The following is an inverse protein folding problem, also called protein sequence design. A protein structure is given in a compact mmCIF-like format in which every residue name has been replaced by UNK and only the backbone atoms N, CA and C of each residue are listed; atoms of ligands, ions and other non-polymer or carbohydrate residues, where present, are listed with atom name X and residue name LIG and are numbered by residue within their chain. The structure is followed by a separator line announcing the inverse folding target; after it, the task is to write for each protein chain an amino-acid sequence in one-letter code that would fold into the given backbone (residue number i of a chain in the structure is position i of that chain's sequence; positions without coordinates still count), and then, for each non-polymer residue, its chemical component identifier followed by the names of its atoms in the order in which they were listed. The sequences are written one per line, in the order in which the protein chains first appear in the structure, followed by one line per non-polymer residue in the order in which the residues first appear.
data_IF_913689038654
#
_entry.id   IF_913689038654
#
_cell.length_a   1.000
_cell.length_b   1.000
_cell.length_c   1.000
_cell.angle_alpha   90.00
_cell.angle_beta   90.00
_cell.angle_gamma   90.00
#
_symmetry.space_group_name_H-M   'P 1'
#
loop_
_entity.id
_entity.type
_entity.pdbx_description
1 polymer ?
#
# COMPACT_ATOMS: atom_id res chain seq x y z
N UNK A 1 -1.04 -8.49 -0.40
CA UNK A 1 0.04 -9.34 -0.75
C UNK A 1 1.09 -9.38 0.12
N UNK A 2 1.07 -10.81 -0.13
CA UNK A 2 1.66 -11.44 1.69
C UNK A 2 3.39 -11.19 1.50
N UNK A 3 4.11 -11.52 0.67
CA UNK A 3 5.66 -11.54 0.32
C UNK A 3 5.85 -9.99 0.81
N UNK A 4 5.54 -9.21 0.25
CA UNK A 4 5.62 -7.95 0.27
C UNK A 4 5.56 -7.33 1.45
N UNK A 5 4.19 -7.52 1.94
CA UNK A 5 3.60 -6.94 3.47
C UNK A 5 4.84 -7.61 4.53
N UNK A 6 5.02 -9.24 4.47
CA UNK A 6 5.93 -9.39 5.32
C UNK A 6 7.76 -9.09 5.03
N UNK A 7 7.82 -8.90 3.91
CA UNK A 7 9.33 -7.57 4.17
C UNK A 7 8.84 -6.39 3.87
N UNK A 8 8.40 -5.50 3.95
CA UNK A 8 7.97 -4.26 4.32
C UNK A 8 7.95 -4.17 5.81
N UNK A 9 7.71 -5.32 6.94
CA UNK A 9 7.82 -5.28 8.22
C UNK A 9 9.51 -5.81 8.35
N UNK A 10 10.32 -5.88 7.69
CA UNK A 10 11.90 -6.36 7.47
C UNK A 10 11.72 -8.02 7.91
N UNK A 11 10.80 -8.95 7.16
CA UNK A 11 10.72 -9.93 7.92
C UNK A 11 10.89 -10.62 6.46
N UNK A 12 12.34 -11.62 6.31
CA UNK A 12 12.88 -11.91 5.25
C UNK A 12 12.03 -13.03 4.54
N UNK A 13 11.55 -13.54 3.44
CA UNK A 13 10.80 -14.81 3.08
C UNK A 13 11.60 -16.05 2.52
N UNK A 14 11.49 -16.96 3.25
CA UNK A 14 11.39 -18.06 2.31
C UNK A 14 10.71 -19.06 1.22
N UNK A 15 10.80 -18.90 0.13
CA UNK A 15 10.09 -19.27 -1.00
C UNK A 15 10.38 -19.91 -1.96
N UNK A 16 9.87 -20.98 -2.19
CA UNK A 16 10.24 -21.80 -3.54
C UNK A 16 10.45 -20.69 -5.04
N UNK A 17 11.24 -21.29 -6.01
CA UNK A 17 11.93 -20.38 -6.68
C UNK A 17 11.50 -20.69 -8.39
N UNK A 18 9.58 -20.25 -7.82
CA UNK A 18 8.56 -20.39 -9.47
C UNK A 18 7.68 -19.03 -8.85
N UNK A 19 7.08 -18.97 -9.86
CA UNK A 19 6.47 -17.94 -10.22
C UNK A 19 6.59 -16.54 -9.97
N UNK A 20 6.23 -15.12 -8.68
CA UNK A 20 6.56 -14.40 -8.51
C UNK A 20 7.70 -14.39 -8.00
N UNK A 21 7.61 -15.31 -6.68
CA UNK A 21 8.72 -15.21 -6.01
C UNK A 21 10.35 -14.83 -6.37
N UNK A 22 10.46 -15.22 -7.54
CA UNK A 22 11.91 -14.58 -7.50
C UNK A 22 12.02 -12.97 -8.47
N UNK A 23 11.19 -12.87 -8.54
CA UNK A 23 10.81 -11.41 -9.10
C UNK A 23 11.22 -10.47 -7.70
N UNK A 24 10.43 -10.84 -6.10
CA UNK A 24 10.22 -10.28 -5.24
C UNK A 24 11.18 -10.15 -4.51
N UNK A 25 11.69 -11.43 -4.33
CA UNK A 25 12.97 -11.85 -2.98
C UNK A 25 14.23 -12.30 -3.64
N UNK A 26 14.91 -11.29 -3.22
CA UNK A 26 16.31 -11.46 -3.64
C UNK A 26 17.12 -12.48 -2.79
N UNK A 27 17.72 -13.62 -3.44
CA UNK A 27 17.99 -14.71 -2.78
C UNK A 27 19.02 -14.29 -1.78
N UNK A 28 19.54 -14.47 -0.47
CA UNK A 28 20.71 -14.09 0.02
C UNK A 28 20.42 -12.93 0.66
N UNK A 29 19.89 -12.08 0.46
CA UNK A 29 19.66 -10.85 0.96
C UNK A 29 17.92 -9.99 1.09
N UNK A 30 16.94 -10.55 0.87
CA UNK A 30 15.67 -10.19 1.58
C UNK A 30 15.24 -11.82 1.62
N UNK A 31 15.82 -12.52 1.74
CA UNK A 31 14.95 -14.11 1.77
C UNK A 31 15.88 -15.01 1.07
N UNK A 32 15.07 -16.38 0.86
CA UNK A 32 15.61 -17.35 0.24
C UNK A 32 14.60 -18.20 -0.34
N UNK A 33 15.17 -17.92 -2.16
CA UNK A 33 14.54 -18.85 -2.81
C UNK A 33 15.16 -20.40 -3.17
N UNK A 34 14.38 -21.10 -2.64
CA UNK A 34 14.56 -22.87 -3.24
C UNK A 34 14.25 -23.56 -3.68
N UNK A 35 14.38 -24.69 -3.94
CA UNK A 35 13.55 -25.98 -4.70
C UNK A 35 12.97 -26.65 -4.17
N UNK A 36 13.35 -26.97 -3.06
CA UNK A 36 12.71 -28.17 -2.12
C UNK A 36 12.39 -27.84 -1.06
N UNK A 37 11.72 -28.77 -0.39
CA UNK A 37 11.75 -28.53 1.30
C UNK A 37 12.80 -29.13 2.20
N UNK A 38 13.85 -29.73 1.67
CA UNK A 38 15.68 -30.03 2.20
C UNK A 38 15.75 -28.87 2.40
N UNK A 39 15.62 -28.47 1.52
CA UNK A 39 17.01 -26.48 0.81
C UNK A 39 16.01 -25.55 2.11
N UNK A 40 14.45 -25.71 1.87
CA UNK A 40 13.57 -24.63 2.73
C UNK A 40 13.91 -25.42 4.41
N UNK A 41 14.01 -26.09 4.74
CA UNK A 41 14.59 -26.34 6.16
C UNK A 41 16.03 -25.83 6.05
N UNK A 42 17.13 -26.17 5.88
CA UNK A 42 18.23 -25.53 5.82
C UNK A 42 18.39 -24.00 5.77
N UNK A 43 17.30 -23.95 4.93
CA UNK A 43 17.48 -22.28 4.61
C UNK A 43 16.53 -21.33 6.18
N UNK A 44 16.19 -22.23 6.85
CA UNK A 44 15.25 -21.69 8.35
C UNK A 44 16.34 -21.07 8.89
N UNK A 45 17.52 -22.41 9.40
CA UNK A 45 18.41 -21.87 9.78
C UNK A 45 19.99 -20.66 9.61
N UNK A 46 19.19 -20.24 8.71
CA UNK A 46 20.24 -19.26 7.80
C UNK A 46 19.16 -18.02 7.88
N UNK A 47 18.42 -17.75 8.59
CA UNK A 47 17.28 -16.64 8.68
C UNK A 47 18.06 -15.75 9.47
N UNK A 48 19.14 -15.97 10.16
CA UNK A 48 19.88 -14.63 10.98
C UNK A 48 20.72 -14.11 10.15
N UNK A 49 21.24 -14.70 8.91
CA UNK A 49 22.54 -13.83 7.94
C UNK A 49 21.50 -12.99 7.60
N UNK A 50 20.52 -12.74 7.40
CA UNK A 50 19.54 -11.89 6.52
C UNK A 50 19.36 -10.47 7.87
N UNK A 51 20.09 -9.28 7.02
CA UNK A 51 19.76 -8.03 7.77
C UNK A 51 18.38 -7.83 6.88
N UNK A 52 17.65 -7.58 8.50
CA UNK A 52 16.03 -7.01 8.04
C UNK A 52 16.09 -5.44 7.78
N UNK A 53 17.31 -4.71 7.66
CA UNK A 53 16.75 -3.20 7.04
C UNK A 53 17.06 -3.76 6.07
N UNK A 54 17.63 -4.35 5.24
CA UNK A 54 17.89 -4.14 3.68
C UNK A 54 16.84 -5.24 3.24
N UNK A 55 16.23 -5.74 4.19
CA UNK A 55 14.57 -6.30 3.46
C UNK A 55 13.60 -5.39 3.00
N UNK A 56 13.55 -4.36 4.04
CA UNK A 56 12.60 -3.63 4.34
C UNK A 56 13.16 -2.44 3.54
N UNK A 57 13.98 -1.73 3.10
CA UNK A 57 14.79 -1.15 2.15
C UNK A 57 14.73 -1.58 0.79
N UNK A 58 14.34 -3.01 0.60
CA UNK A 58 14.37 -3.02 -0.75
C UNK A 58 12.74 -3.07 -1.12
N UNK A 59 12.29 -3.59 -0.29
CA UNK A 59 10.36 -2.90 -0.34
C UNK A 59 10.53 -1.45 -0.69
N UNK A 60 10.47 -0.27 0.23
CA UNK A 60 10.47 0.90 -0.13
C UNK A 60 11.07 1.04 -1.86
N UNK A 61 12.67 0.78 -1.99
CA UNK A 61 13.00 1.20 -3.16
C UNK A 61 12.03 0.61 -4.42
N UNK A 62 11.66 -0.53 -4.49
CA UNK A 62 10.98 -1.45 -5.76
C UNK A 62 9.51 -1.60 -5.73
N UNK A 63 8.48 -1.67 -4.49
CA UNK A 63 7.20 -2.01 -4.28
C UNK A 63 6.57 -0.98 -4.03
N UNK A 64 6.97 0.41 -3.35
CA UNK A 64 5.65 1.31 -3.08
C UNK A 64 4.73 1.98 -3.94
N UNK A 65 4.16 2.67 -3.85
CA UNK A 65 2.56 2.61 -4.72
C UNK A 65 3.58 3.80 -5.83
N UNK A 66 4.48 5.23 -4.97
CA UNK A 66 5.21 5.87 -5.63
C UNK A 66 5.74 5.45 -7.36
N UNK A 67 6.83 4.36 -6.71
CA UNK A 67 7.83 3.98 -7.85
C UNK A 67 6.92 2.74 -8.42
N UNK A 68 5.84 2.19 -8.26
CA UNK A 68 5.03 1.42 -8.63
C UNK A 68 4.79 1.84 -9.75
N UNK A 69 3.51 3.02 -9.22
CA UNK A 69 2.92 4.27 -10.43
C UNK A 69 4.00 4.58 -11.06
N UNK A 70 5.21 5.18 -10.72
CA UNK A 70 6.25 5.87 -11.67
C UNK A 70 6.60 4.90 -12.94
N UNK A 71 7.03 3.78 -12.50
CA UNK A 71 7.20 2.36 -13.51
C UNK A 71 5.98 1.99 -14.65
N UNK A 72 4.28 2.15 -13.76
CA UNK A 72 3.55 2.02 -14.88
C UNK A 72 3.20 3.62 -15.94
N UNK A 73 3.81 4.57 -15.50
CA UNK A 73 3.98 5.89 -16.38
C UNK A 73 4.92 5.55 -17.54
N UNK A 74 6.11 5.12 -17.06
CA UNK A 74 6.90 5.53 -18.27
C UNK A 74 6.75 4.42 -19.01
N UNK A 75 6.06 2.89 -18.36
CA UNK A 75 5.37 2.23 -19.84
C UNK A 75 4.59 2.67 -20.85
N UNK A 76 3.46 3.35 -20.17
CA UNK A 76 2.44 3.95 -21.08
C UNK A 76 2.94 4.82 -21.79
N UNK A 77 3.98 5.39 -21.10
CA UNK A 77 4.61 6.87 -22.16
C UNK A 77 5.11 6.31 -23.86
N UNK A 78 6.18 4.98 -23.26
CA UNK A 78 6.51 4.49 -24.20
C UNK A 78 5.50 3.41 -25.15
N UNK A 79 4.59 3.53 -24.91
CA UNK A 79 3.87 2.79 -25.75
C UNK A 79 2.97 3.64 -26.99
N UNK A 80 2.59 4.54 -26.00
CA UNK A 80 1.88 6.04 -26.48
C UNK A 80 2.95 6.57 -27.90
N UNK A 81 4.25 6.26 -27.76
CA UNK A 81 5.13 6.54 -28.48
C UNK A 81 5.44 6.13 -29.44
N UNK A 82 5.35 4.80 -29.25
CA UNK A 82 5.44 3.57 -30.12
C UNK A 82 4.06 3.57 -31.16
N UNK A 83 3.06 3.62 -30.20
CA UNK A 83 1.88 3.83 -31.55
C UNK A 83 1.82 4.96 -32.28
N UNK A 84 1.94 6.19 -31.88
CA UNK A 84 2.14 7.31 -32.72
C UNK A 84 3.19 7.09 -34.11
N UNK A 85 4.15 6.64 -33.88
CA UNK A 85 5.04 5.82 -34.67
C UNK A 85 4.80 5.00 -35.82
N UNK A 86 3.44 4.01 -35.47
CA UNK A 86 2.63 3.17 -36.40
C UNK A 86 1.42 3.46 -36.77
N UNK A 87 1.26 4.85 -36.39
CA UNK A 87 -0.47 5.43 -36.33
C UNK A 87 -0.17 6.84 -37.61
N UNK A 88 1.08 7.18 -37.46
CA UNK A 88 1.41 8.40 -38.37
C UNK A 88 1.74 8.19 -39.40
N UNK A 89 2.07 6.84 -40.43
CA UNK A 89 1.91 6.06 -41.77
C UNK A 89 0.16 5.54 -42.06
N UNK A 90 -0.60 5.36 -41.09
CA UNK A 90 -2.18 5.48 -41.59
C UNK A 90 -3.11 6.84 -41.30
N UNK A 91 -2.49 7.75 -40.74
CA UNK A 91 -3.39 9.00 -40.53
C UNK A 91 -3.60 10.01 -41.37
N UNK A 92 -4.11 9.38 -42.49
CA UNK A 92 -4.44 10.38 -43.80
C UNK A 92 -6.13 10.26 -43.63
N UNK A 93 -7.25 10.87 -43.53
CA UNK A 93 -7.61 10.69 -42.93
C UNK A 93 -8.91 11.60 -41.27
N UNK A 94 -9.07 12.42 -40.64
CA UNK A 94 -9.93 13.18 -40.70
C UNK A 94 -11.04 12.79 -39.19
N UNK A 95 -10.10 12.46 -38.45
CA UNK A 95 -10.88 12.42 -36.98
C UNK A 95 -9.59 12.57 -35.67
N UNK A 96 -9.89 13.57 -34.91
CA UNK A 96 -9.06 13.83 -34.07
C UNK A 96 -9.11 12.81 -32.92
N UNK A 97 -8.34 11.82 -31.93
CA UNK A 97 -9.04 11.18 -30.88
C UNK A 97 -9.10 11.65 -30.12
N UNK A 98 -10.48 11.40 -29.26
CA UNK A 98 -11.00 11.46 -28.68
C UNK A 98 -10.50 10.67 -27.55
N UNK A 99 -9.56 11.77 -26.59
CA UNK A 99 -9.28 10.36 -24.97
C UNK A 99 -10.22 11.42 -24.57
N UNK A 100 -10.96 10.76 -23.72
CA UNK A 100 -11.96 10.99 -22.55
C UNK A 100 -10.91 11.47 -21.63
N UNK A 101 -11.49 12.50 -21.31
CA UNK A 101 -10.65 13.42 -19.94
C UNK A 101 -10.65 12.14 -18.51
N UNK A 102 -9.43 11.98 -17.65
CA UNK A 102 -9.39 10.68 -16.85
C UNK A 102 -10.45 11.41 -15.45
N UNK A 103 -11.06 11.01 -15.14
CA UNK A 103 -12.18 11.49 -14.32
C UNK A 103 -10.94 11.34 -12.28
N UNK A 104 -11.46 12.18 -11.46
CA UNK A 104 -10.37 12.27 -10.89
C UNK A 104 -10.65 11.23 -10.02
N UNK A 105 -10.06 10.18 -9.43
CA UNK A 105 -10.35 8.91 -8.53
C UNK A 105 -10.35 9.79 -7.19
N UNK A 106 -11.42 9.95 -6.48
CA UNK A 106 -11.43 10.47 -5.36
C UNK A 106 -10.34 9.70 -4.16
N UNK A 107 -9.83 10.30 -3.88
CA UNK A 107 -8.63 9.93 -2.40
C UNK A 107 -9.60 9.25 -1.23
N UNK A 108 -9.18 8.34 -0.83
CA UNK A 108 -9.66 8.06 0.34
C UNK A 108 -10.17 8.75 1.75
N UNK A 109 -9.73 9.70 1.97
CA UNK A 109 -10.52 10.84 2.85
C UNK A 109 -11.61 11.45 2.58
N UNK A 110 -12.35 10.64 1.48
CA UNK A 110 -13.43 10.92 1.72
C UNK A 110 -14.70 9.56 1.61
N UNK A 111 -13.84 8.42 2.09
CA UNK A 111 -14.88 7.32 2.51
C UNK A 111 -14.39 6.86 4.18
N UNK A 112 -14.25 8.13 4.91
CA UNK A 112 -14.43 7.87 6.53
C UNK A 112 -16.06 8.56 6.58
N UNK A 113 -16.43 7.95 7.18
CA UNK A 113 -18.01 7.53 8.21
C UNK A 113 -17.76 8.26 8.65
N UNK A 114 -18.95 9.12 9.39
CA UNK A 114 -18.99 10.20 10.54
C UNK A 114 -19.00 9.23 11.63
N UNK A 115 -18.39 9.05 12.17
CA UNK A 115 -18.31 8.93 14.02
C UNK A 115 -19.39 8.76 14.52
N UNK A 116 -20.55 7.61 14.50
CA UNK A 116 -21.75 7.61 15.10
C UNK A 116 -21.78 6.80 16.25
N UNK A 117 -20.60 7.25 17.35
CA UNK A 117 -20.79 7.04 18.27
C UNK A 117 -20.97 8.20 19.92
N UNK A 118 -22.52 8.43 20.14
CA UNK A 118 -23.34 8.40 21.18
C UNK A 118 -24.48 9.06 20.90
N UNK A 119 -25.44 7.86 21.89
CA UNK A 119 -26.99 8.00 21.72
C UNK A 119 -26.60 9.10 22.84
N UNK A 120 -27.63 10.06 22.43
CA UNK A 120 -28.72 11.07 23.72
C UNK A 120 -28.89 12.04 23.08
N UNK A 121 -29.89 12.47 22.85
CA UNK A 121 -31.31 13.33 23.04
C UNK A 121 -30.53 14.60 23.77
N UNK A 122 -31.00 15.75 23.35
CA UNK A 122 -31.87 16.97 23.83
C UNK A 122 -32.17 18.36 22.73
N UNK A 123 -33.33 18.00 23.00
CA UNK A 123 -33.89 19.41 22.00
C UNK A 123 -33.50 20.46 22.55
N UNK A 124 -33.69 21.63 21.73
CA UNK A 124 -33.30 22.83 21.86
C UNK A 124 -34.35 23.95 22.28
N UNK A 125 -34.79 24.20 23.25
CA UNK A 125 -35.54 25.31 23.85
C UNK A 125 -35.39 25.79 24.67
N UNK A 126 -35.07 27.30 24.69
CA UNK A 126 -35.36 28.87 25.87
C UNK A 126 -35.69 28.44 27.16
N UNK A 127 -35.01 28.87 27.92
CA UNK A 127 -35.71 28.86 29.44
C UNK A 127 -35.05 28.95 30.46
N UNK A 128 -34.27 30.46 31.05
CA UNK A 128 -34.30 30.40 32.60
C UNK A 128 -34.08 29.78 33.72
N UNK A 129 -32.88 30.11 34.72
CA UNK A 129 -32.85 29.07 36.34
C UNK A 129 -32.02 28.02 36.31
N UNK A 130 -31.34 27.99 37.10
CA UNK A 130 -30.56 28.74 38.20
C UNK A 130 -29.12 27.89 38.59
N UNK A 131 -28.47 28.68 39.21
CA UNK A 131 -26.84 28.61 39.69
C UNK A 131 -27.53 26.15 40.73
N UNK A 132 -25.87 26.09 40.45
CA UNK A 132 -25.58 25.73 42.23
C UNK A 132 -24.22 24.89 42.29
N UNK A 133 -23.22 25.18 42.60
CA UNK A 133 -22.13 24.62 43.05
C UNK A 133 -21.82 22.78 43.20
N UNK A 134 -20.70 22.86 42.85
CA UNK A 134 -19.15 22.28 44.02
C UNK A 134 -19.15 21.18 44.56
N UNK A 135 -17.84 20.52 44.43
CA UNK A 135 -17.31 19.19 44.83
C UNK A 135 -17.67 17.61 45.11
N UNK A 136 -16.82 17.05 44.88
CA UNK A 136 -15.60 16.38 46.00
C UNK A 136 -14.92 15.29 45.31
N UNK A 137 -13.36 15.44 45.34
CA UNK A 137 -12.61 14.54 45.27
C UNK A 137 -12.72 13.39 45.85
N UNK A 138 -12.38 11.80 45.44
CA UNK A 138 -12.21 11.22 46.03
C UNK A 138 -11.12 10.04 45.13
N UNK A 139 -10.28 9.79 45.76
CA UNK A 139 -8.97 8.80 45.64
C UNK A 139 -9.49 7.67 46.30
N UNK A 140 -9.86 6.23 45.42
CA UNK A 140 -8.61 4.94 45.68
C UNK A 140 -8.97 3.99 45.24
N UNK A 141 -7.61 3.19 45.20
CA UNK A 141 -7.31 1.74 44.34
C UNK A 141 -8.09 0.82 44.99
N UNK A 142 -7.83 -0.49 44.45
CA UNK A 142 -6.93 -1.59 44.97
C UNK A 142 -5.99 -2.38 43.78
#
# INVERSE_FOLDING_TARGET
MVMIEAMAVGCPVIAFRRGAAPEIVVHQKSGFLVEGVHEMVQSIGRIDEIDRATVSTHVEHHFTAHVMTEKYIRVYKKVIASSRGKNALRYHSSQEPHIAPLVPVKTHESLLMPDKLSHGAKKTMNGNHVWSKRASMAVKKP
#
